data_IF_143922013809
#
_entry.id   IF_143922013809
#
_cell.length_a   1.000
_cell.length_b   1.000
_cell.length_c   1.000
_cell.angle_alpha   90.00
_cell.angle_beta   90.00
_cell.angle_gamma   90.00
#
_symmetry.space_group_name_H-M   'P 1'
#
loop_
_entity.id
_entity.type
_entity.pdbx_description
1 polymer ?
#
# COMPACT_ATOMS: atom_id res chain seq x y z
N UNK A 1 -12.06 26.20 84.02
CA UNK A 1 -10.82 25.61 83.64
C UNK A 1 -10.61 24.15 82.61
N UNK A 2 -10.55 23.18 83.73
CA UNK A 2 -10.59 21.84 83.20
C UNK A 2 -11.54 21.14 82.60
N UNK A 3 -12.81 21.93 83.30
CA UNK A 3 -14.34 21.11 82.73
C UNK A 3 -14.16 21.80 81.26
N UNK A 4 -13.94 23.22 81.33
CA UNK A 4 -14.16 23.78 79.83
C UNK A 4 -12.87 23.26 78.44
N UNK A 5 -12.06 23.34 79.44
CA UNK A 5 -10.82 22.35 78.13
C UNK A 5 -11.54 21.20 77.69
N UNK A 6 -11.94 20.14 78.51
CA UNK A 6 -12.88 18.96 78.21
C UNK A 6 -13.55 19.26 77.55
N UNK A 7 -14.77 20.01 77.71
CA UNK A 7 -15.91 20.61 76.66
C UNK A 7 -15.32 20.98 75.22
N UNK A 8 -13.83 22.13 75.17
CA UNK A 8 -14.13 22.31 74.48
C UNK A 8 -13.25 21.01 72.84
N UNK A 9 -12.02 20.04 73.77
CA UNK A 9 -11.67 18.83 73.28
C UNK A 9 -13.04 17.97 72.76
N UNK A 10 -14.07 17.92 73.18
CA UNK A 10 -14.99 16.91 72.96
C UNK A 10 -15.96 17.54 71.35
N UNK A 11 -16.17 19.41 72.05
CA UNK A 11 -16.32 19.98 70.73
C UNK A 11 -15.61 19.75 69.41
N UNK A 12 -14.79 19.64 69.71
CA UNK A 12 -13.50 19.46 68.61
C UNK A 12 -13.24 18.11 67.67
N UNK A 13 -13.43 16.81 68.67
CA UNK A 13 -13.67 15.43 68.29
C UNK A 13 -15.12 15.25 67.41
N UNK A 14 -16.45 16.39 67.65
CA UNK A 14 -17.55 16.40 67.21
C UNK A 14 -17.13 16.59 65.94
N UNK A 15 -16.35 18.01 65.94
CA UNK A 15 -16.27 18.47 64.59
C UNK A 15 -15.69 17.90 63.29
N UNK A 16 -14.38 16.92 64.03
CA UNK A 16 -13.81 16.15 63.49
C UNK A 16 -14.44 15.00 62.59
N UNK A 17 -15.03 14.40 63.23
CA UNK A 17 -15.35 13.33 63.14
C UNK A 17 -16.93 13.85 62.53
N UNK A 18 -17.38 14.81 61.98
CA UNK A 18 -18.82 15.40 61.15
C UNK A 18 -17.84 15.97 59.52
N UNK A 19 -16.78 16.46 59.49
CA UNK A 19 -15.90 16.89 58.58
C UNK A 19 -15.78 15.55 57.56
N UNK A 20 -14.86 14.24 58.63
CA UNK A 20 -14.62 13.04 58.02
C UNK A 20 -16.01 12.57 57.40
N UNK A 21 -17.24 12.50 57.79
CA UNK A 21 -18.88 12.11 57.38
C UNK A 21 -18.93 12.94 56.08
N UNK A 22 -18.58 13.96 56.25
CA UNK A 22 -18.29 15.06 54.72
C UNK A 22 -17.71 14.70 54.14
N UNK A 23 -16.65 14.13 54.05
CA UNK A 23 -15.39 14.02 53.16
C UNK A 23 -15.73 12.73 52.64
N UNK A 24 -15.92 12.04 53.23
CA UNK A 24 -16.70 10.13 53.20
C UNK A 24 -18.10 10.28 52.29
N UNK A 25 -18.78 11.19 52.37
CA UNK A 25 -19.95 11.44 51.76
C UNK A 25 -19.51 12.30 50.09
N UNK A 26 -18.75 13.00 50.44
CA UNK A 26 -18.25 13.52 49.06
C UNK A 26 -17.48 12.83 48.18
N UNK A 27 -16.35 11.55 48.16
CA UNK A 27 -15.53 10.73 48.17
C UNK A 27 -16.49 9.46 47.30
N UNK A 28 -17.90 9.14 47.89
CA UNK A 28 -18.77 8.64 47.62
C UNK A 28 -19.52 8.86 46.59
N UNK A 29 -20.09 10.27 46.03
CA UNK A 29 -20.97 11.04 45.09
C UNK A 29 -19.74 11.34 44.09
N UNK A 30 -18.23 11.51 44.31
CA UNK A 30 -17.52 11.47 42.96
C UNK A 30 -17.65 10.43 42.47
N UNK A 31 -17.62 9.31 43.40
CA UNK A 31 -17.41 7.59 42.56
C UNK A 31 -18.51 7.19 41.47
N UNK A 32 -19.62 7.59 42.65
CA UNK A 32 -21.01 7.31 41.32
C UNK A 32 -21.52 8.24 40.51
N UNK A 33 -20.52 9.10 40.55
CA UNK A 33 -20.57 10.28 39.38
C UNK A 33 -19.55 9.68 38.24
N UNK A 34 -18.34 9.55 38.48
CA UNK A 34 -16.99 8.78 37.93
C UNK A 34 -18.02 7.76 37.14
N UNK A 35 -18.55 6.40 37.56
CA UNK A 35 -19.29 5.66 37.27
C UNK A 35 -20.24 5.82 36.23
N UNK A 36 -20.82 6.92 36.36
CA UNK A 36 -22.12 7.11 35.21
C UNK A 36 -21.23 7.70 34.05
N UNK A 37 -20.55 8.75 34.31
CA UNK A 37 -19.57 9.43 33.54
C UNK A 37 -19.31 7.52 32.57
N UNK A 38 -18.36 6.72 32.99
CA UNK A 38 -18.03 5.92 32.25
C UNK A 38 -18.88 4.75 31.70
N UNK A 39 -20.21 4.72 32.20
CA UNK A 39 -20.89 4.09 31.42
C UNK A 39 -21.43 5.36 30.46
N UNK A 40 -22.09 6.40 30.68
CA UNK A 40 -22.52 6.83 29.08
C UNK A 40 -21.22 6.98 28.19
N UNK A 41 -19.56 7.08 28.44
CA UNK A 41 -19.09 6.64 27.55
C UNK A 41 -19.34 5.52 26.74
N UNK A 42 -19.20 4.42 27.57
CA UNK A 42 -19.36 3.31 26.75
C UNK A 42 -20.60 3.20 26.15
N UNK A 43 -22.06 3.69 26.55
CA UNK A 43 -22.68 3.92 25.51
C UNK A 43 -23.01 4.52 23.83
N UNK A 44 -22.08 5.71 24.23
CA UNK A 44 -21.61 6.58 23.17
C UNK A 44 -21.06 5.63 21.90
N UNK A 45 -19.71 4.74 22.75
CA UNK A 45 -18.63 4.24 21.74
C UNK A 45 -19.77 3.22 21.18
N UNK A 46 -20.62 2.51 21.69
CA UNK A 46 -21.82 1.89 21.10
C UNK A 46 -22.57 1.83 20.28
N UNK A 47 -22.90 3.26 20.51
CA UNK A 47 -23.69 3.87 19.97
C UNK A 47 -22.85 4.50 18.39
N UNK A 48 -21.82 5.12 18.25
CA UNK A 48 -20.86 5.21 17.38
C UNK A 48 -20.30 4.22 16.16
N UNK A 49 -20.20 2.80 16.93
CA UNK A 49 -19.74 1.54 16.31
C UNK A 49 -20.99 1.59 15.34
N UNK A 50 -22.28 1.27 16.44
CA UNK A 50 -23.14 1.06 15.50
C UNK A 50 -23.98 2.29 14.07
N UNK A 51 -23.54 3.60 14.58
CA UNK A 51 -23.46 4.75 13.17
C UNK A 51 -22.26 4.21 12.32
N UNK A 52 -21.21 3.60 12.66
CA UNK A 52 -20.36 3.48 11.34
C UNK A 52 -20.38 2.12 10.46
N UNK A 53 -21.19 1.32 11.33
CA UNK A 53 -21.62 -0.08 10.86
C UNK A 53 -22.88 0.21 9.63
N UNK A 54 -23.85 1.27 10.10
CA UNK A 54 -24.61 1.57 9.22
C UNK A 54 -24.27 2.18 8.18
N UNK A 55 -23.51 3.50 8.33
CA UNK A 55 -22.68 4.21 7.01
C UNK A 55 -22.02 3.46 5.95
N UNK A 56 -21.34 2.26 6.48
CA UNK A 56 -20.44 1.53 5.62
C UNK A 56 -21.81 0.41 5.01
N UNK A 57 -22.75 -0.10 5.62
CA UNK A 57 -23.78 -1.18 4.88
C UNK A 57 -24.12 0.32 3.72
N UNK A 58 -24.54 1.54 4.09
CA UNK A 58 -25.39 2.27 3.16
C UNK A 58 -24.07 2.85 1.99
N UNK A 59 -22.92 2.85 2.34
CA UNK A 59 -22.15 3.08 1.07
C UNK A 59 -22.19 1.86 0.11
N UNK A 60 -21.76 0.61 0.83
CA UNK A 60 -21.53 -0.82 -0.07
C UNK A 60 -23.04 -0.60 -1.08
N UNK A 61 -23.98 -0.66 -0.33
CA UNK A 61 -25.45 -0.62 -1.09
C UNK A 61 -25.76 0.36 -2.28
N UNK A 62 -25.28 1.64 -1.92
CA UNK A 62 -24.78 2.76 -2.74
C UNK A 62 -24.02 2.51 -4.25
N UNK A 63 -22.81 1.54 -3.75
CA UNK A 63 -21.88 1.60 -4.51
C UNK A 63 -22.55 0.32 -5.51
N UNK A 64 -22.72 -0.70 -4.84
CA UNK A 64 -23.54 -2.09 -5.86
C UNK A 64 -25.19 -1.33 -6.73
N UNK A 65 -25.66 -0.46 -6.13
CA UNK A 65 -26.83 0.14 -7.07
C UNK A 65 -26.27 0.61 -8.39
N UNK A 66 -25.16 1.92 -8.08
CA UNK A 66 -24.60 2.47 -9.27
C UNK A 66 -23.94 1.49 -10.04
N UNK A 67 -23.21 0.68 -9.55
CA UNK A 67 -22.94 -0.73 -10.93
C UNK A 67 -24.29 -1.11 -11.76
N UNK A 68 -25.45 -1.52 -10.93
CA UNK A 68 -26.12 -1.76 -11.49
C UNK A 68 -26.76 -1.19 -12.76
N UNK A 69 -26.58 0.26 -12.49
CA UNK A 69 -26.76 1.65 -12.95
C UNK A 69 -26.25 1.50 -14.53
N UNK A 70 -25.11 1.43 -14.32
CA UNK A 70 -24.14 1.12 -15.36
C UNK A 70 -24.13 0.01 -16.09
N UNK A 71 -24.32 -1.36 -15.82
CA UNK A 71 -24.71 -2.47 -16.34
C UNK A 71 -26.62 -1.74 -17.30
N UNK A 72 -27.13 -1.89 -16.23
CA UNK A 72 -28.43 -0.88 -17.46
C UNK A 72 -28.36 -0.29 -18.47
N UNK A 73 -27.45 0.92 -18.58
CA UNK A 73 -26.90 1.90 -19.82
C UNK A 73 -26.06 0.73 -20.61
N UNK A 74 -25.42 0.08 -20.13
CA UNK A 74 -24.57 -0.57 -21.44
C UNK A 74 -25.74 -1.46 -22.12
N UNK A 75 -26.75 -2.48 -21.45
CA UNK A 75 -27.33 -3.16 -21.90
C UNK A 75 -27.99 -2.24 -22.88
N UNK A 76 -28.64 -1.25 -22.68
CA UNK A 76 -29.65 -0.14 -23.65
C UNK A 76 -28.53 0.63 -24.49
N UNK A 77 -27.22 0.37 -24.53
CA UNK A 77 -26.92 0.74 -25.62
C UNK A 77 -26.30 -0.11 -26.83
N UNK A 78 -26.23 -1.68 -26.42
CA UNK A 78 -26.29 -2.56 -26.93
C UNK A 78 -27.67 -3.37 -27.98
N UNK A 79 -28.50 -3.00 -26.85
CA UNK A 79 -29.56 -3.13 -27.99
C UNK A 79 -30.03 -2.10 -28.61
N UNK A 80 -29.82 -1.10 -28.82
CA UNK A 80 -29.81 -0.28 -29.75
C UNK A 80 -29.29 -0.15 -31.14
N UNK A 81 -27.52 -0.60 -30.95
CA UNK A 81 -26.60 -0.99 -31.37
C UNK A 81 -27.26 -1.98 -32.67
N UNK A 82 -27.73 -3.00 -32.11
CA UNK A 82 -28.41 -4.17 -31.97
C UNK A 82 -29.42 -4.06 -33.41
N UNK A 83 -30.52 -2.74 -33.01
CA UNK A 83 -31.56 -2.62 -33.70
C UNK A 83 -31.38 -2.07 -34.90
N UNK A 84 -30.12 -0.86 -34.47
CA UNK A 84 -29.53 -0.29 -35.67
C UNK A 84 -29.34 -1.22 -37.09
N UNK A 85 -28.48 -2.02 -36.41
CA UNK A 85 -28.05 -3.33 -37.58
C UNK A 85 -28.75 -4.01 -38.05
N UNK A 86 -29.66 -4.62 -37.62
CA UNK A 86 -31.43 -5.04 -38.19
C UNK A 86 -32.00 -4.40 -39.37
N UNK A 87 -32.16 -2.62 -38.85
CA UNK A 87 -32.74 -1.79 -39.83
C UNK A 87 -31.92 -2.05 -40.94
N UNK A 88 -31.04 -1.85 -40.73
CA UNK A 88 -29.53 -1.57 -41.63
C UNK A 88 -29.30 -2.96 -43.09
N UNK A 89 -29.65 -3.87 -42.16
CA UNK A 89 -29.70 -5.20 -43.10
C UNK A 89 -31.16 -5.39 -43.80
N UNK A 90 -32.30 -4.88 -42.96
CA UNK A 90 -33.48 -5.34 -43.82
C UNK A 90 -33.69 -3.73 -44.93
N UNK A 91 -33.24 -2.95 -45.14
CA UNK A 91 -32.99 -1.97 -45.84
C UNK A 91 -31.85 -2.34 -47.14
N UNK A 92 -31.02 -3.11 -46.92
CA UNK A 92 -30.28 -4.07 -47.37
C UNK A 92 -30.99 -5.11 -48.40
N UNK A 93 -31.34 -5.73 -47.93
CA UNK A 93 -32.11 -7.19 -48.29
C UNK A 93 -33.40 -6.30 -49.37
N UNK A 94 -34.21 -5.12 -48.68
CA UNK A 94 -35.26 -4.33 -49.61
C UNK A 94 -34.56 -3.63 -50.86
N UNK A 95 -33.24 -3.12 -51.03
CA UNK A 95 -32.64 -2.50 -51.90
C UNK A 95 -32.62 -3.48 -52.81
N UNK A 96 -31.81 -4.90 -52.57
CA UNK A 96 -31.19 -6.20 -53.53
C UNK A 96 -32.55 -6.72 -54.03
N UNK A 97 -33.72 -6.83 -53.52
CA UNK A 97 -35.09 -7.04 -53.88
C UNK A 97 -35.07 -5.93 -55.15
N UNK A 98 -35.48 -5.47 -54.78
CA UNK A 98 -36.42 -4.27 -55.82
C UNK A 98 -35.41 -4.27 -56.92
N UNK A 99 -33.63 -4.30 -56.86
CA UNK A 99 -32.62 -4.38 -57.96
C UNK A 99 -33.09 -5.49 -58.74
N UNK A 100 -33.00 -6.63 -58.31
CA UNK A 100 -33.65 -7.95 -58.68
C UNK A 100 -34.59 -7.62 -59.39
N UNK A 101 -35.63 -7.37 -59.25
CA UNK A 101 -37.38 -7.02 -60.12
C UNK A 101 -37.11 -6.16 -61.27
N UNK A 102 -36.08 -4.98 -60.99
CA UNK A 102 -35.74 -4.43 -62.16
C UNK A 102 -35.00 -4.79 -63.34
N UNK A 103 -33.92 -5.71 -62.70
CA UNK A 103 -32.89 -6.47 -64.03
C UNK A 103 -34.40 -7.71 -64.34
N UNK A 104 -35.24 -8.06 -63.59
CA UNK A 104 -36.10 -9.32 -64.46
C UNK A 104 -36.67 -8.14 -65.19
N UNK A 105 -37.42 -6.99 -64.80
CA UNK A 105 -38.31 -6.27 -65.90
C UNK A 105 -37.46 -6.14 -67.09
N UNK A 106 -36.64 -5.72 -66.95
CA UNK A 106 -35.48 -5.37 -67.77
C UNK A 106 -35.24 -6.50 -69.21
N UNK A 107 -34.75 -7.24 -68.64
CA UNK A 107 -34.77 -8.79 -69.19
C UNK A 107 -36.50 -8.99 -69.89
N UNK A 108 -37.09 -9.02 -69.24
CA UNK A 108 -38.56 -9.22 -70.01
C UNK A 108 -38.61 -8.50 -71.15
N UNK A 109 -38.54 -7.11 -71.11
CA UNK A 109 -38.51 -6.14 -71.86
C UNK A 109 -37.97 -6.44 -73.03
N UNK A 110 -36.55 -6.89 -72.83
CA UNK A 110 -35.60 -7.29 -73.87
C UNK A 110 -35.71 -8.45 -74.67
N UNK A 111 -36.17 -9.06 -74.41
CA UNK A 111 -36.91 -10.77 -74.47
C UNK A 111 -38.07 -10.44 -75.35
N UNK A 112 -38.85 -9.30 -75.13
CA UNK A 112 -39.90 -8.78 -76.63
C UNK A 112 -39.54 -8.00 -77.77
N UNK A 113 -38.51 -7.37 -77.25
CA UNK A 113 -37.55 -6.69 -78.43
C UNK A 113 -36.82 -7.24 -79.50
N UNK A 114 -36.46 -8.10 -78.56
CA UNK A 114 -35.92 -9.36 -79.51
C UNK A 114 -36.83 -10.19 -80.16
N UNK A 115 -38.15 -10.47 -80.08
CA UNK A 115 -38.43 -11.24 -80.62
C UNK A 115 -38.98 -10.27 -81.84
N UNK A 116 -39.43 -8.99 -81.77
CA UNK A 116 -40.01 -8.18 -83.05
C UNK A 116 -38.96 -8.02 -83.57
N UNK A 117 -37.87 -7.80 -82.94
CA UNK A 117 -36.69 -7.35 -84.03
C UNK A 117 -36.58 -8.51 -85.00
N UNK A 118 -36.48 -10.25 -84.73
CA UNK A 118 -36.23 -10.71 -85.46
C UNK A 118 -37.69 -10.96 -86.35
N UNK A 119 -38.41 -10.65 -85.95
CA UNK A 119 -40.07 -10.81 -87.17
C UNK A 119 -39.73 -9.54 -88.33
N UNK A 120 -39.38 -8.35 -88.06
CA UNK A 120 -38.97 -7.37 -89.13
C UNK A 120 -37.97 -7.64 -89.99
N UNK A 121 -36.95 -8.51 -88.93
CA UNK A 121 -35.27 -8.51 -90.32
C UNK A 121 -35.98 -9.89 -91.05
N UNK A 122 -36.70 -10.55 -90.40
CA UNK A 122 -37.47 -12.20 -91.77
C UNK A 122 -38.10 -11.11 -92.72
N UNK A 123 -38.91 -9.97 -92.46
CA UNK A 123 -39.78 -9.04 -93.17
C UNK A 123 -38.65 -8.22 -94.31
N UNK A 124 -37.21 -7.99 -93.67
CA UNK A 124 -36.46 -7.02 -94.40
C UNK A 124 -35.64 -7.94 -95.48
N UNK A 125 -35.47 -8.93 -94.86
CA UNK A 125 -34.55 -10.02 -96.00
C UNK A 125 -35.70 -10.82 -97.36
N UNK A 126 -36.92 -10.36 -96.65
CA UNK A 126 -38.13 -10.78 -97.87
C UNK A 126 -38.26 -9.97 -99.02
N UNK A 127 -38.27 -8.39 -98.33
CA UNK A 127 -38.06 -6.99 -99.48
C UNK A 127 -36.99 -6.93 -100.15
N UNK A 128 -35.94 -7.05 -99.71
CA UNK A 128 -35.05 -6.54 -100.26
C UNK A 128 -33.51 -7.89 -101.04
N UNK A 129 -33.64 -8.68 -100.86
CA UNK A 129 -32.87 -10.01 -100.70
C UNK A 129 -31.84 -10.14 -99.99
N UNK A 130 -31.44 -11.37 -99.66
CA UNK A 130 -30.70 -12.05 -98.47
C UNK A 130 -29.47 -11.40 -98.43
N UNK A 131 -28.94 -10.94 -100.73
CA UNK A 131 -26.99 -10.74 -100.19
C UNK A 131 -27.33 -9.16 -99.93
N UNK A 132 -28.52 -8.43 -100.04
CA UNK A 132 -27.76 -7.03 -99.73
C UNK A 132 -28.39 -6.79 -98.44
N UNK A 133 -28.99 -7.93 -97.61
CA UNK A 133 -28.98 -7.56 -96.33
C UNK A 133 -27.78 -8.22 -95.31
N UNK A 134 -27.18 -8.94 -95.79
CA UNK A 134 -26.09 -9.74 -95.80
C UNK A 134 -25.11 -8.55 -95.80
N UNK A 135 -24.83 -7.68 -96.95
CA UNK A 135 -23.65 -7.18 -96.65
C UNK A 135 -24.00 -5.94 -95.83
N UNK A 136 -24.88 -5.14 -95.50
CA UNK A 136 -25.61 -4.49 -94.42
C UNK A 136 -25.17 -5.14 -92.77
N UNK A 137 -25.38 -6.25 -92.53
CA UNK A 137 -25.29 -6.61 -91.46
C UNK A 137 -23.42 -7.05 -91.73
N UNK A 138 -22.42 -7.28 -92.28
CA UNK A 138 -21.46 -6.95 -92.17
C UNK A 138 -20.74 -5.64 -91.91
N UNK A 139 -21.48 -4.53 -92.45
CA UNK A 139 -21.12 -3.21 -92.68
C UNK A 139 -21.62 -2.67 -91.14
N UNK A 140 -22.58 -3.41 -90.15
CA UNK A 140 -22.62 -3.15 -88.71
C UNK A 140 -22.13 -3.73 -87.83
N UNK A 141 -21.59 -4.72 -88.62
CA UNK A 141 -20.61 -5.77 -87.49
C UNK A 141 -19.28 -5.23 -87.10
N UNK A 142 -19.00 -4.67 -88.42
CA UNK A 142 -17.85 -3.71 -88.65
C UNK A 142 -17.73 -2.33 -87.43
N UNK A 143 -19.00 -1.92 -87.18
CA UNK A 143 -19.20 -0.70 -86.50
C UNK A 143 -19.11 -1.00 -84.93
N UNK A 144 -19.69 -2.47 -84.99
CA UNK A 144 -20.30 -3.18 -83.39
C UNK A 144 -18.72 -3.61 -82.81
N UNK A 145 -17.71 -4.03 -84.09
CA UNK A 145 -16.77 -4.64 -83.20
C UNK A 145 -16.12 -3.22 -82.42
N UNK A 146 -15.78 -2.44 -83.63
CA UNK A 146 -15.27 -1.01 -83.17
C UNK A 146 -15.66 -0.40 -81.38
N UNK A 147 -17.43 -0.20 -81.35
CA UNK A 147 -17.93 0.00 -80.36
C UNK A 147 -17.63 -1.03 -79.24
N UNK A 148 -17.82 -2.68 -79.18
CA UNK A 148 -17.32 -3.20 -78.09
C UNK A 148 -15.98 -3.03 -77.91
N UNK A 149 -14.81 -3.07 -78.42
CA UNK A 149 -13.57 -2.75 -78.25
C UNK A 149 -13.62 -1.40 -77.32
N UNK A 150 -14.44 -0.35 -77.77
CA UNK A 150 -14.56 0.66 -76.95
C UNK A 150 -15.08 0.97 -75.70
N UNK A 151 -16.14 -0.30 -75.61
CA UNK A 151 -16.39 -0.60 -73.99
C UNK A 151 -15.19 -1.01 -73.01
N UNK A 152 -14.61 -1.76 -73.61
CA UNK A 152 -13.82 -2.99 -73.03
C UNK A 152 -12.49 -2.05 -72.51
N UNK A 153 -12.06 -1.10 -73.53
CA UNK A 153 -11.30 -0.25 -72.73
C UNK A 153 -11.84 0.78 -71.40
N UNK A 154 -13.00 1.28 -71.74
CA UNK A 154 -14.09 1.90 -70.76
C UNK A 154 -13.90 0.83 -69.32
N UNK A 155 -14.32 -0.35 -69.95
CA UNK A 155 -14.37 -1.26 -68.50
C UNK A 155 -13.01 -1.38 -67.78
N UNK A 156 -12.17 -1.30 -68.39
CA UNK A 156 -10.64 -1.59 -67.77
C UNK A 156 -10.51 -0.46 -67.52
N UNK A 157 -10.76 0.84 -68.03
CA UNK A 157 -10.60 2.29 -66.63
C UNK A 157 -11.30 2.02 -65.91
N UNK A 158 -12.14 1.56 -65.53
CA UNK A 158 -13.11 1.70 -64.76
C UNK A 158 -13.06 0.51 -63.35
N UNK A 159 -12.13 0.03 -64.12
CA UNK A 159 -11.64 -1.43 -63.24
C UNK A 159 -10.47 -1.10 -62.38
N UNK A 160 -9.63 -0.45 -63.35
CA UNK A 160 -8.12 0.66 -62.19
C UNK A 160 -9.11 1.42 -61.82
N UNK A 161 -9.66 2.57 -61.79
CA UNK A 161 -10.48 2.82 -60.92
C UNK A 161 -10.79 2.58 -59.57
N UNK A 162 -11.52 1.25 -59.32
CA UNK A 162 -12.49 1.15 -58.61
C UNK A 162 -11.33 0.45 -57.93
N UNK A 163 -10.32 -0.32 -58.51
CA UNK A 163 -9.05 -0.86 -57.62
C UNK A 163 -8.46 0.92 -56.72
N UNK A 164 -8.58 1.57 -57.42
CA UNK A 164 -7.77 2.76 -56.33
C UNK A 164 -8.19 3.52 -55.60
N UNK A 165 -9.63 3.01 -56.25
CA UNK A 165 -10.70 3.67 -54.61
C UNK A 165 -10.85 2.46 -53.45
N UNK A 166 -10.63 0.83 -53.85
CA UNK A 166 -10.07 -0.10 -53.16
C UNK A 166 -8.73 0.06 -52.06
N UNK A 167 -8.02 0.33 -52.73
CA UNK A 167 -6.49 0.71 -52.10
C UNK A 167 -6.47 2.27 -51.00
N UNK A 168 -7.16 3.11 -51.57
CA UNK A 168 -6.95 4.17 -50.65
C UNK A 168 -8.18 3.88 -49.70
N UNK A 169 -9.22 3.39 -49.60
CA UNK A 169 -10.39 2.92 -48.58
C UNK A 169 -9.48 2.11 -47.64
N UNK A 170 -8.84 0.93 -47.89
CA UNK A 170 -7.88 0.21 -47.21
C UNK A 170 -7.30 1.02 -46.11
N UNK A 171 -6.29 2.25 -46.97
CA UNK A 171 -5.21 2.97 -46.35
C UNK A 171 -6.12 3.96 -45.58
N UNK A 172 -7.14 4.50 -45.41
CA UNK A 172 -7.55 5.01 -45.21
C UNK A 172 -8.44 4.62 -43.31
N UNK A 173 -8.68 3.23 -43.42
CA UNK A 173 -8.88 2.54 -42.60
C UNK A 173 -7.70 1.88 -41.61
N UNK A 174 -6.72 2.01 -42.52
CA UNK A 174 -5.41 1.49 -41.38
C UNK A 174 -5.10 2.71 -40.96
N UNK A 175 -5.30 4.24 -41.10
CA UNK A 175 -4.82 5.20 -40.60
C UNK A 175 -5.71 5.74 -39.48
N UNK A 176 -6.96 5.38 -39.54
CA UNK A 176 -8.10 5.61 -38.47
C UNK A 176 -7.65 4.79 -37.42
N UNK A 177 -7.36 3.49 -37.49
CA UNK A 177 -6.90 2.14 -36.77
C UNK A 177 -5.68 2.15 -35.77
N UNK A 178 -5.15 3.18 -36.68
CA UNK A 178 -3.66 3.55 -35.42
C UNK A 178 -3.73 4.97 -35.10
N UNK A 179 -4.66 6.08 -35.78
CA UNK A 179 -5.19 7.24 -34.80
C UNK A 179 -6.13 6.44 -33.39
N UNK A 180 -6.97 5.71 -33.63
CA UNK A 180 -7.56 4.45 -32.46
C UNK A 180 -6.60 4.49 -31.28
N UNK A 181 -5.83 3.73 -31.58
CA UNK A 181 -4.28 3.06 -30.99
C UNK A 181 -3.75 4.14 -30.09
N UNK A 182 -3.39 5.40 -30.82
CA UNK A 182 -2.24 6.42 -30.14
C UNK A 182 -3.34 7.43 -29.16
N UNK A 183 -5.21 7.50 -29.54
CA UNK A 183 -5.76 8.07 -28.29
C UNK A 183 -6.29 7.01 -27.25
N UNK A 184 -6.12 5.62 -27.74
CA UNK A 184 -6.15 4.84 -26.18
C UNK A 184 -4.95 4.99 -25.42
N UNK A 185 -3.69 5.01 -26.49
CA UNK A 185 -2.42 5.10 -25.22
C UNK A 185 -2.22 6.34 -24.55
N UNK A 186 -2.97 7.11 -25.30
CA UNK A 186 -2.50 8.37 -24.53
C UNK A 186 -3.32 8.52 -23.60
N UNK A 187 -4.68 8.02 -23.51
CA UNK A 187 -5.29 8.44 -22.30
C UNK A 187 -4.74 7.68 -21.05
N UNK A 188 -4.14 6.31 -21.30
CA UNK A 188 -3.83 5.11 -20.52
C UNK A 188 -2.51 5.97 -19.97
N UNK A 189 -1.74 6.79 -20.55
CA UNK A 189 -0.64 7.42 -20.22
C UNK A 189 -1.50 8.29 -19.22
N UNK A 190 -2.30 9.03 -19.71
CA UNK A 190 -2.87 9.97 -18.43
C UNK A 190 -3.10 9.80 -16.92
N UNK A 191 -4.26 8.82 -17.49
CA UNK A 191 -4.79 7.89 -15.92
C UNK A 191 -3.51 7.48 -15.48
N UNK A 192 -1.98 6.75 -15.58
CA UNK A 192 -0.87 6.69 -14.85
C UNK A 192 -0.19 7.64 -14.20
N UNK A 193 -0.29 8.64 -15.32
CA UNK A 193 0.24 10.24 -14.67
C UNK A 193 -0.85 10.70 -13.19
N UNK A 194 -2.26 10.70 -13.51
CA UNK A 194 -3.15 11.05 -12.33
C UNK A 194 -2.53 10.23 -10.82
N UNK A 195 -2.47 8.99 -11.69
CA UNK A 195 -2.36 7.87 -10.09
C UNK A 195 -0.92 8.42 -9.40
N UNK A 196 0.13 8.34 -10.02
CA UNK A 196 1.60 9.12 -9.46
C UNK A 196 1.19 10.48 -8.85
N UNK A 197 0.27 11.22 -9.23
CA UNK A 197 0.36 12.60 -8.73
C UNK A 197 -0.29 12.24 -7.29
N UNK A 198 -1.42 11.47 -7.06
CA UNK A 198 -2.29 11.51 -6.03
C UNK A 198 -1.09 10.38 -5.23
N UNK A 199 -0.43 9.62 -5.90
CA UNK A 199 0.63 8.72 -4.95
C UNK A 199 1.64 9.59 -3.83
N UNK A 200 1.96 10.67 -4.90
CA UNK A 200 3.43 11.48 -4.24
C UNK A 200 2.46 12.30 -3.57
N UNK A 201 1.09 12.87 -3.88
CA UNK A 201 0.85 13.39 -2.63
C UNK A 201 0.15 12.70 -1.34
N UNK A 202 0.10 11.55 -1.12
CA UNK A 202 -0.13 10.91 -0.21
C UNK A 202 1.78 10.60 0.78
N UNK A 203 2.31 10.35 -0.04
CA UNK A 203 3.97 10.24 0.65
C UNK A 203 4.12 11.34 1.24
N UNK A 204 3.76 12.45 0.75
CA UNK A 204 4.19 14.08 1.14
C UNK A 204 3.04 14.13 2.56
N UNK A 205 2.39 14.05 2.59
CA UNK A 205 1.29 13.91 3.82
C UNK A 205 1.72 12.93 4.56
N UNK A 206 1.80 11.72 4.22
CA UNK A 206 2.72 10.23 5.24
C UNK A 206 4.12 11.18 6.01
N UNK A 207 4.64 11.89 4.90
CA UNK A 207 6.29 12.31 5.57
C UNK A 207 5.81 13.92 6.58
N UNK A 208 5.02 14.23 6.17
CA UNK A 208 4.56 15.56 7.52
C UNK A 208 4.23 15.14 8.49
N UNK A 209 3.49 14.10 8.36
CA UNK A 209 3.12 13.31 9.91
C UNK A 209 4.01 12.33 10.79
N UNK A 210 4.97 11.87 9.91
CA UNK A 210 6.43 11.70 10.48
C UNK A 210 7.24 12.20 11.21
N UNK A 211 7.35 13.44 10.15
CA UNK A 211 8.05 14.88 10.78
C UNK A 211 7.71 15.25 11.90
N UNK A 212 6.41 15.39 12.16
CA UNK A 212 5.58 15.89 13.39
C UNK A 212 5.68 15.18 14.30
N UNK A 213 5.60 13.79 14.06
CA UNK A 213 5.64 12.33 15.05
C UNK A 213 7.12 12.68 15.94
N UNK A 214 8.37 12.31 14.89
CA UNK A 214 9.54 12.58 15.19
C UNK A 214 10.03 14.12 16.47
N UNK A 215 9.00 15.23 15.90
CA UNK A 215 9.25 16.37 16.33
C UNK A 215 9.09 16.00 18.10
N UNK A 216 7.68 15.36 17.87
CA UNK A 216 7.05 15.23 19.17
C UNK A 216 7.93 14.21 20.25
N UNK A 217 8.58 13.24 19.73
CA UNK A 217 9.52 12.06 20.82
C UNK A 217 10.79 12.74 21.11
N UNK A 218 11.24 13.94 20.12
CA UNK A 218 12.61 14.15 20.46
C UNK A 218 12.50 15.45 21.62
N UNK A 219 11.15 16.04 21.84
CA UNK A 219 10.77 16.98 23.03
C UNK A 219 10.36 16.06 23.89
N UNK A 220 9.87 14.78 24.10
CA UNK A 220 9.93 13.86 24.83
C UNK A 220 11.38 13.12 25.28
N UNK A 221 11.90 12.83 24.82
CA UNK A 221 13.44 12.32 25.36
C UNK A 221 14.23 13.36 25.87
N UNK A 222 14.11 14.57 25.29
CA UNK A 222 15.04 16.09 26.12
C UNK A 222 14.48 15.88 27.82
N UNK A 223 12.87 16.02 27.57
CA UNK A 223 12.17 15.77 28.86
C UNK A 223 12.75 14.95 29.71
N UNK A 224 13.07 13.28 29.68
CA UNK A 224 13.76 12.08 30.12
C UNK A 224 15.08 12.55 30.69
N UNK A 225 15.60 13.24 29.49
CA UNK A 225 17.40 13.75 29.88
C UNK A 225 17.46 14.37 31.31
N UNK A 226 16.53 15.73 30.84
CA UNK A 226 16.97 16.61 31.91
C UNK A 226 16.08 16.04 33.35
N UNK A 227 15.23 15.15 33.02
CA UNK A 227 14.68 14.26 34.52
C UNK A 227 15.54 13.24 35.36
N UNK A 228 16.39 12.73 34.62
CA UNK A 228 17.39 11.96 34.49
C UNK A 228 18.62 12.19 34.90
N UNK A 229 19.12 13.48 34.81
CA UNK A 229 20.34 14.10 35.41
C UNK A 229 20.14 15.06 36.83
N UNK A 230 18.57 14.84 37.35
CA UNK A 230 18.79 15.22 38.61
C UNK A 230 18.97 14.48 39.82
N UNK A 231 19.44 12.73 39.33
CA UNK A 231 19.52 11.69 40.33
C UNK A 231 21.21 11.27 39.58
N UNK A 232 22.22 11.60 39.55
CA UNK A 232 22.73 10.95 39.48
C UNK A 232 23.29 10.47 40.83
N UNK A 233 23.07 8.63 41.26
CA UNK A 233 23.52 7.69 42.28
C UNK A 233 24.85 8.50 42.78
N UNK A 234 25.00 9.13 43.94
CA UNK A 234 26.24 9.80 44.41
C UNK A 234 26.98 8.79 43.78
N UNK A 235 28.56 8.98 43.51
CA UNK A 235 29.08 8.17 43.67
C UNK A 235 29.21 6.98 44.72
N UNK A 236 29.00 5.61 44.36
CA UNK A 236 28.88 4.95 45.69
C UNK A 236 30.22 4.57 46.04
N UNK A 237 30.65 4.47 47.55
CA UNK A 237 31.94 4.89 47.26
C UNK A 237 32.62 3.31 47.39
N UNK A 238 33.67 3.09 46.55
CA UNK A 238 34.51 1.92 46.26
C UNK A 238 35.02 1.57 47.53
N UNK A 239 34.64 1.04 48.55
CA UNK A 239 35.27 0.18 50.02
C UNK A 239 35.89 -1.04 49.40
N UNK A 240 37.18 -1.16 49.61
CA UNK A 240 37.71 -2.11 49.35
C UNK A 240 38.00 -3.57 50.72
N UNK A 241 37.39 -4.67 50.74
CA UNK A 241 37.67 -5.26 51.77
C UNK A 241 38.93 -5.96 50.93
N UNK A 242 39.82 -5.78 51.74
CA UNK A 242 41.25 -6.43 52.33
C UNK A 242 41.65 -7.46 53.22
N UNK A 243 41.19 -8.46 53.24
CA UNK A 243 41.38 -9.54 54.31
C UNK A 243 43.19 -9.65 54.55
N UNK A 244 43.91 -9.73 53.61
CA UNK A 244 45.27 -9.63 54.05
C UNK A 244 46.16 -8.17 53.30
N UNK A 245 45.83 -7.13 54.24
CA UNK A 245 46.93 -6.02 54.68
C UNK A 245 48.51 -6.01 54.43
N UNK A 246 48.65 -7.24 54.62
CA UNK A 246 50.37 -8.07 54.36
C UNK A 246 50.68 -8.02 52.88
N UNK A 247 49.83 -8.39 52.06
CA UNK A 247 49.86 -8.75 50.80
C UNK A 247 49.63 -8.21 49.90
N UNK A 248 49.06 -6.99 49.81
CA UNK A 248 47.92 -6.22 48.73
C UNK A 248 48.25 -4.77 49.37
N UNK A 249 48.64 -3.61 48.89
CA UNK A 249 48.54 -2.29 48.34
C UNK A 249 47.37 -1.68 47.51
N UNK A 250 47.06 -0.46 48.22
CA UNK A 250 46.21 0.35 47.47
C UNK A 250 46.40 1.70 46.92
N UNK A 251 46.35 2.37 45.72
CA UNK A 251 46.52 3.84 45.60
C UNK A 251 45.21 3.76 45.09
N UNK A 252 44.60 4.89 45.41
CA UNK A 252 43.55 5.89 45.21
C UNK A 252 44.40 7.27 43.38
N UNK A 253 43.78 6.43 42.10
CA UNK A 253 44.47 7.49 41.15
C UNK A 253 43.50 8.57 40.88
N UNK A 254 42.70 8.44 40.56
CA UNK A 254 41.10 9.25 40.47
C UNK A 254 39.93 9.00 41.06
N UNK A 255 39.22 10.14 41.25
CA UNK A 255 37.46 9.45 42.08
C UNK A 255 36.72 8.12 41.67
N UNK A 256 37.00 6.95 42.65
CA UNK A 256 36.33 5.99 42.24
C UNK A 256 37.29 4.67 41.66
N UNK A 257 38.47 5.03 41.06
CA UNK A 257 39.40 4.91 40.19
C UNK A 257 40.41 4.11 40.91
N UNK A 258 40.76 2.40 41.91
CA UNK A 258 41.95 1.67 42.43
C UNK A 258 42.54 1.13 42.00
N UNK A 259 43.88 1.39 41.98
CA UNK A 259 45.18 0.85 42.13
C UNK A 259 45.67 -0.36 42.67
N UNK A 260 45.52 -1.59 42.25
CA UNK A 260 45.73 -2.56 43.29
C UNK A 260 47.38 -3.02 42.59
N UNK A 261 48.51 -3.27 44.27
CA UNK A 261 49.65 -3.85 43.82
C UNK A 261 49.80 -5.24 45.03
N UNK A 262 50.41 -5.94 44.30
CA UNK A 262 50.73 -7.30 44.84
C UNK A 262 52.08 -6.77 45.59
N UNK A 263 52.36 -6.96 46.99
CA UNK A 263 53.93 -7.08 47.61
C UNK A 263 55.19 -8.01 47.32
N UNK A 264 54.19 -9.36 47.46
CA UNK A 264 55.21 -10.50 47.00
C UNK A 264 54.80 -10.76 45.57
N UNK A 265 55.45 -11.77 44.72
CA UNK A 265 55.05 -12.00 43.83
C UNK A 265 54.56 -13.56 43.59
N UNK A 266 54.43 -14.50 44.85
CA UNK A 266 54.83 -15.96 44.59
C UNK A 266 53.69 -16.91 45.39
N UNK A 267 52.44 -16.20 45.60
CA UNK A 267 50.93 -16.40 46.30
C UNK A 267 49.89 -15.80 45.54
N UNK A 268 48.93 -16.66 45.40
CA UNK A 268 47.46 -16.01 44.81
C UNK A 268 46.87 -15.19 45.39
N UNK A 269 46.07 -14.48 45.07
CA UNK A 269 45.28 -13.20 45.88
C UNK A 269 43.99 -12.70 45.45
N UNK A 270 43.54 -12.83 47.03
CA UNK A 270 41.68 -12.56 46.42
C UNK A 270 41.43 -11.25 47.06
N UNK A 271 40.77 -10.26 46.55
CA UNK A 271 40.15 -9.25 47.57
C UNK A 271 38.66 -8.96 47.15
N UNK A 272 37.79 -8.59 47.57
CA UNK A 272 36.67 -8.37 47.88
C UNK A 272 36.22 -6.81 47.27
N UNK A 273 35.18 -6.20 46.74
CA UNK A 273 34.74 -4.83 47.48
C UNK A 273 33.85 -5.10 47.77
N UNK A 274 33.28 -4.14 48.92
CA UNK A 274 32.40 -3.79 50.11
C UNK A 274 31.19 -4.09 49.86
N UNK A 275 30.71 -3.29 48.61
CA UNK A 275 29.50 -3.44 48.47
C UNK A 275 28.58 -4.80 47.83
N UNK A 276 27.42 -4.87 48.61
CA UNK A 276 26.61 -5.98 48.00
C UNK A 276 25.72 -5.58 46.81
N UNK A 277 25.66 -6.18 45.75
CA UNK A 277 24.64 -6.27 45.04
C UNK A 277 23.41 -6.55 44.85
N UNK A 278 22.38 -6.50 45.03
CA UNK A 278 21.43 -7.02 45.63
C UNK A 278 20.20 -6.98 44.68
N UNK A 279 20.16 -5.69 43.60
CA UNK A 279 19.11 -6.30 42.42
C UNK A 279 19.66 -4.60 41.36
N UNK A 280 20.66 -4.26 41.21
CA UNK A 280 21.00 -3.39 40.31
C UNK A 280 21.73 -3.55 39.04
N UNK A 281 21.87 -3.18 38.11
CA UNK A 281 22.28 -3.04 36.67
C UNK A 281 23.79 -2.03 37.23
N UNK A 282 24.73 -2.99 37.77
CA UNK A 282 25.57 -2.54 37.99
C UNK A 282 27.08 -2.93 37.05
N UNK A 283 27.56 -1.77 37.01
CA UNK A 283 28.94 -2.07 35.38
C UNK A 283 29.81 -1.97 36.71
N UNK A 284 30.96 -2.69 36.24
CA UNK A 284 32.43 -2.82 36.80
C UNK A 284 33.74 -3.12 35.42
N UNK A 285 34.46 -2.25 36.01
CA UNK A 285 35.74 -2.19 34.71
C UNK A 285 37.05 -2.46 35.26
N UNK A 286 37.62 -3.56 34.96
CA UNK A 286 38.95 -4.20 35.31
C UNK A 286 40.08 -3.93 34.61
N UNK A 287 40.99 -3.25 34.70
CA UNK A 287 42.25 -3.47 33.51
C UNK A 287 43.05 -4.52 34.20
N UNK A 288 43.84 -5.37 33.83
CA UNK A 288 44.76 -5.83 34.36
C UNK A 288 46.33 -5.78 33.57
N UNK A 289 47.09 -5.05 33.99
CA UNK A 289 48.47 -4.81 33.65
C UNK A 289 49.66 -5.48 34.24
N UNK A 290 50.41 -6.32 33.34
CA UNK A 290 51.43 -6.59 33.48
C UNK A 290 51.33 -8.24 34.31
N UNK A 291 50.13 -9.11 34.44
CA UNK A 291 49.67 -10.08 35.57
C UNK A 291 49.80 -10.84 34.03
N UNK A 292 50.36 -12.69 34.48
CA UNK A 292 49.97 -13.71 33.93
C UNK A 292 48.54 -13.98 33.82
N UNK A 293 48.08 -14.10 34.99
CA UNK A 293 46.91 -14.66 35.47
C UNK A 293 45.87 -13.35 36.27
N UNK A 294 45.00 -13.17 35.59
CA UNK A 294 44.11 -12.07 36.21
C UNK A 294 42.58 -12.52 36.20
N UNK A 295 41.88 -12.36 37.24
CA UNK A 295 40.69 -12.84 37.19
C UNK A 295 39.39 -11.96 38.15
N UNK A 296 38.35 -11.70 37.41
CA UNK A 296 36.94 -10.67 38.07
C UNK A 296 36.35 -11.60 38.52
N UNK A 297 35.80 -11.35 39.62
CA UNK A 297 34.47 -12.46 39.63
C UNK A 297 33.28 -12.10 40.93
N UNK A 298 32.71 -12.61 41.20
CA UNK A 298 31.30 -11.95 42.15
C UNK A 298 31.78 -13.03 43.49
N UNK A 299 31.19 -13.10 44.65
CA UNK A 299 31.42 -14.14 45.75
C UNK A 299 30.37 -13.37 46.40
N UNK A 300 29.31 -14.90 47.38
CA UNK A 300 28.48 -14.30 48.21
C UNK A 300 28.91 -13.78 49.39
N UNK A 301 28.41 -12.63 50.03
CA UNK A 301 28.12 -11.99 50.94
C UNK A 301 28.62 -12.66 52.28
N UNK A 302 28.08 -13.83 52.44
CA UNK A 302 28.05 -14.66 53.89
C UNK A 302 29.70 -15.33 53.54
N UNK A 303 30.61 -14.91 52.55
CA UNK A 303 31.45 -15.81 52.07
C UNK A 303 32.81 -15.52 52.77
N UNK A 304 33.89 -15.84 53.41
CA UNK A 304 34.70 -15.00 53.87
C UNK A 304 36.24 -15.49 52.82
N UNK A 305 36.81 -14.51 52.20
CA UNK A 305 37.92 -15.37 51.47
C UNK A 305 38.98 -15.01 52.21
N UNK A 306 39.47 -16.46 52.46
CA UNK A 306 40.82 -16.80 53.20
C UNK A 306 42.03 -16.28 52.43
N UNK A 307 43.00 -16.06 53.16
CA UNK A 307 44.38 -15.94 52.83
C UNK A 307 44.67 -17.11 51.78
N UNK A 308 45.76 -16.81 50.35
CA UNK A 308 45.78 -17.23 49.16
C UNK A 308 44.60 -18.30 48.56
N UNK A 309 43.74 -17.55 48.78
CA UNK A 309 42.71 -18.54 47.95
C UNK A 309 42.37 -18.55 46.51
N UNK A 310 42.18 -19.88 46.22
CA UNK A 310 42.05 -19.94 44.80
C UNK A 310 40.63 -20.16 44.36
N UNK A 311 40.05 -19.76 43.49
CA UNK A 311 38.90 -20.29 42.94
C UNK A 311 38.21 -21.44 42.66
N UNK A 312 39.20 -21.96 42.03
CA UNK A 312 39.30 -23.17 41.51
C UNK A 312 39.08 -24.43 42.35
N UNK A 313 39.79 -24.13 43.47
CA UNK A 313 39.45 -24.96 45.08
C UNK A 313 38.17 -25.02 45.49
N UNK A 314 37.85 -26.55 45.58
CA UNK A 314 36.39 -27.32 45.49
C UNK A 314 35.91 -26.76 47.10
N UNK A 315 36.30 -26.32 48.03
CA UNK A 315 35.81 -25.48 49.25
C UNK A 315 35.24 -23.99 48.33
N UNK A 316 35.80 -23.19 47.81
CA UNK A 316 35.81 -21.84 47.13
C UNK A 316 34.64 -21.99 46.15
N UNK A 317 34.52 -22.99 45.19
CA UNK A 317 34.19 -22.84 43.98
C UNK A 317 32.46 -22.57 44.38
N UNK A 318 31.89 -23.55 45.42
CA UNK A 318 30.32 -23.06 45.96
C UNK A 318 29.99 -22.07 46.15
N UNK A 319 30.73 -20.92 46.27
CA UNK A 319 30.64 -19.70 46.88
C UNK A 319 31.06 -18.41 45.92
N UNK A 320 32.00 -18.62 45.13
CA UNK A 320 32.56 -18.03 44.10
C UNK A 320 32.45 -18.56 42.62
N UNK A 321 31.72 -17.53 41.60
CA UNK A 321 31.82 -17.21 40.37
C UNK A 321 32.91 -16.21 39.58
N UNK A 322 34.07 -17.12 39.10
CA UNK A 322 35.37 -15.81 38.47
C UNK A 322 35.39 -16.02 37.16
N UNK A 323 35.55 -15.09 36.34
CA UNK A 323 35.87 -14.90 35.26
C UNK A 323 37.34 -14.76 35.39
N UNK A 324 38.20 -15.89 34.27
CA UNK A 324 39.26 -15.85 34.54
C UNK A 324 40.37 -16.07 32.60
N UNK A 325 40.40 -14.73 32.52
CA UNK A 325 41.51 -14.09 31.46
C UNK A 325 43.11 -15.06 31.33
N UNK A 326 43.06 -16.30 30.54
CA UNK A 326 44.37 -16.59 30.24
C UNK A 326 44.96 -15.89 29.00
N UNK A 327 46.57 -15.40 29.29
CA UNK A 327 46.77 -14.78 28.31
C UNK A 327 47.33 -15.90 27.34
N UNK A 328 46.97 -16.18 25.91
CA UNK A 328 47.94 -17.10 25.18
C UNK A 328 49.60 -16.41 25.15
N UNK A 329 50.47 -17.56 25.86
CA UNK A 329 51.92 -17.18 25.49
C UNK A 329 52.63 -16.49 24.92
#
# INVERSE_FOLDING_TARGET
>A
KYNDEIKEKEKQIIIAKEKDIQRQKAEILQYEEQKQKENAIKQIEVAQKTIDEQAEKLISTQNSNEQKDELIIQIKKEKEKVEIKEKEEERKRKEAESEKDKVLEENWILKIEISKNQYEFARIKEKYGEENVEKEIQLIESQQKEKDEKIEQLEESNRIKDEQLRQKDEELQHERSEKQKIQIELKQANEQKEREKTEKEKKDEEINILKIENSKLKEENEKYLIKSNQKSPKDLPIEIHNPDSSEIDFTEVRCGIKKIFPKNSDHFRATALSQIIESCNCSLEVEFKDSKWGGIGIVRDSFIIPSNCRPDEKQQSDHMAVYIGSFAT
#
